data_IF_495166634162
#
_entry.id   IF_495166634162
#
_cell.length_a   1.000
_cell.length_b   1.000
_cell.length_c   1.000
_cell.angle_alpha   90.00
_cell.angle_beta   90.00
_cell.angle_gamma   90.00
#
_symmetry.space_group_name_H-M   'P 1'
#
loop_
_entity.id
_entity.type
_entity.pdbx_description
1 polymer ?
#
# COMPACT_ATOMS: atom_id res chain seq x y z
N UNK A 1 16.97 -35.76 -21.05
CA UNK A 1 17.62 -35.29 -19.83
C UNK A 1 17.54 -33.94 -19.57
N UNK A 2 16.79 -33.71 -18.49
CA UNK A 2 16.10 -31.76 -18.78
C UNK A 2 17.13 -31.29 -18.61
N UNK A 3 17.06 -30.15 -18.84
CA UNK A 3 17.52 -28.53 -18.59
C UNK A 3 16.71 -28.16 -17.41
N UNK A 4 17.44 -27.72 -16.53
CA UNK A 4 17.31 -27.28 -15.09
C UNK A 4 17.56 -25.38 -15.93
N UNK A 5 16.75 -24.82 -15.75
CA UNK A 5 16.91 -23.18 -15.66
C UNK A 5 17.08 -22.86 -14.33
N UNK A 6 18.28 -22.68 -14.16
CA UNK A 6 18.60 -21.61 -12.91
C UNK A 6 18.07 -20.63 -12.77
N UNK A 7 17.08 -19.91 -11.84
CA UNK A 7 16.66 -19.25 -11.53
C UNK A 7 17.67 -18.19 -10.39
N UNK A 8 18.15 -17.29 -11.22
CA UNK A 8 19.46 -16.60 -10.65
C UNK A 8 19.24 -16.49 -9.09
N UNK A 9 20.16 -16.70 -8.43
CA UNK A 9 19.91 -16.69 -7.52
C UNK A 9 20.22 -14.78 -6.49
N UNK A 10 19.52 -14.36 -6.42
CA UNK A 10 19.78 -13.18 -5.77
C UNK A 10 19.52 -13.28 -3.94
N UNK A 11 20.50 -13.89 -3.50
CA UNK A 11 21.14 -13.89 -2.09
C UNK A 11 21.46 -12.29 -1.98
N UNK A 12 20.52 -11.38 -1.44
CA UNK A 12 20.83 -10.11 -0.89
C UNK A 12 19.50 -9.96 -0.14
N UNK A 13 19.68 -10.77 1.01
CA UNK A 13 18.74 -10.47 1.72
C UNK A 13 18.30 -8.91 2.65
N UNK A 14 17.75 -8.41 1.72
CA UNK A 14 17.61 -6.81 2.31
C UNK A 14 16.66 -7.04 3.66
N UNK A 15 16.81 -6.03 4.81
CA UNK A 15 15.87 -6.06 6.06
C UNK A 15 14.91 -6.11 5.04
N UNK A 16 13.65 -6.44 5.51
CA UNK A 16 12.74 -5.95 5.63
C UNK A 16 12.08 -4.51 5.93
N UNK A 17 11.48 -3.40 4.88
CA UNK A 17 11.15 -2.10 4.97
C UNK A 17 10.57 -1.87 6.58
N UNK A 18 10.62 -1.38 7.47
CA UNK A 18 10.03 -1.27 8.96
C UNK A 18 8.61 -0.82 8.88
N UNK A 19 8.23 0.37 8.06
CA UNK A 19 6.98 1.45 7.48
C UNK A 19 6.84 1.71 6.24
N UNK A 20 6.07 0.71 5.56
CA UNK A 20 5.37 0.91 4.34
C UNK A 20 3.93 1.62 3.66
N UNK A 21 4.06 2.86 3.54
CA UNK A 21 3.34 3.98 3.36
C UNK A 21 2.56 3.15 1.64
N UNK A 22 0.95 2.65 1.68
CA UNK A 22 0.58 2.06 0.49
C UNK A 22 -0.43 3.56 -0.05
N UNK A 23 -0.55 4.34 -0.72
CA UNK A 23 -1.20 5.21 -1.50
C UNK A 23 -2.07 4.72 -2.38
N UNK A 24 -2.88 4.14 -2.01
CA UNK A 24 -4.18 3.73 -2.86
C UNK A 24 -5.25 4.57 -3.61
N UNK A 25 -5.92 4.04 -4.67
CA UNK A 25 -6.21 4.58 -5.74
C UNK A 25 -8.01 4.38 -5.91
N UNK A 26 -8.48 3.22 -6.50
CA UNK A 26 -9.85 3.06 -6.97
C UNK A 26 -10.19 2.02 -6.17
N UNK A 27 -11.49 2.14 -5.60
CA UNK A 27 -12.67 1.46 -5.02
C UNK A 27 -12.40 -0.16 -6.09
N UNK A 28 -13.54 -1.21 -5.09
CA UNK A 28 -13.60 -2.34 -6.08
C UNK A 28 -12.61 -3.26 -6.13
N UNK A 29 -12.15 -3.67 -7.37
CA UNK A 29 -11.06 -4.78 -7.38
C UNK A 29 -9.72 -4.52 -7.22
N UNK A 30 -9.40 -3.42 -7.30
CA UNK A 30 -8.16 -2.12 -7.28
C UNK A 30 -7.74 -2.52 -5.80
N UNK A 31 -8.02 -2.06 -4.94
CA UNK A 31 -8.14 -2.00 -3.40
C UNK A 31 -8.07 -3.29 -2.69
N UNK A 32 -9.11 -4.23 -3.53
CA UNK A 32 -9.66 -5.97 -2.62
C UNK A 32 -8.45 -6.91 -3.40
N UNK A 33 -8.08 -6.50 -4.83
CA UNK A 33 -7.66 -7.81 -5.14
C UNK A 33 -5.98 -7.66 -5.89
N UNK A 34 -5.68 -5.99 -5.62
CA UNK A 34 -4.38 -5.51 -6.13
C UNK A 34 -3.63 -5.14 -4.66
N UNK A 35 -3.91 -3.86 -3.91
CA UNK A 35 -3.56 -3.57 -2.67
C UNK A 35 -3.45 -4.05 -1.49
N UNK A 36 -4.40 -4.38 -1.20
CA UNK A 36 -4.48 -5.12 0.34
C UNK A 36 -3.70 -6.67 0.08
N UNK A 37 -3.67 -7.53 -1.14
CA UNK A 37 -3.19 -8.52 -1.54
C UNK A 37 -1.70 -8.20 -1.56
N UNK A 38 -1.19 -6.98 -1.65
CA UNK A 38 0.42 -6.38 -1.82
C UNK A 38 0.75 -5.95 -0.18
N UNK A 39 -0.33 -5.33 0.65
CA UNK A 39 -0.39 -5.21 1.94
C UNK A 39 -0.25 -6.17 2.63
N UNK A 40 -0.74 -7.32 2.34
CA UNK A 40 -0.80 -8.58 3.20
C UNK A 40 0.65 -9.32 3.16
N UNK A 41 1.24 -9.49 1.82
CA UNK A 41 2.00 -9.67 1.43
C UNK A 41 3.74 -8.81 1.72
N UNK A 42 3.62 -7.74 2.42
CA UNK A 42 4.91 -7.28 3.00
C UNK A 42 4.45 -7.61 4.10
N UNK A 43 3.20 -7.67 5.18
CA UNK A 43 3.51 -7.89 6.70
C UNK A 43 3.35 -9.55 6.40
N UNK A 44 3.76 -10.60 5.59
CA UNK A 44 4.27 -11.79 5.70
C UNK A 44 5.71 -11.81 5.98
N UNK A 45 6.29 -10.88 4.93
CA UNK A 45 7.96 -10.38 4.77
C UNK A 45 8.37 -9.90 5.86
N UNK A 46 7.96 -9.73 6.94
CA UNK A 46 8.05 -9.06 7.88
C UNK A 46 8.31 -7.63 8.18
N UNK A 47 7.60 -6.94 7.01
CA UNK A 47 7.36 -5.21 7.38
C UNK A 47 6.77 -5.65 8.67
N UNK A 48 7.34 -4.13 9.44
CA UNK A 48 7.02 -3.91 10.74
C UNK A 48 5.58 -3.41 10.84
N UNK A 49 5.30 -2.78 9.75
CA UNK A 49 4.05 -1.51 10.01
C UNK A 49 3.62 -1.19 8.44
N UNK A 50 2.48 -1.30 7.96
CA UNK A 50 1.95 -0.88 7.08
C UNK A 50 0.84 -0.08 7.33
N UNK A 51 0.40 0.98 6.38
CA UNK A 51 -0.20 2.22 6.38
C UNK A 51 -0.90 2.14 5.06
N UNK A 52 -2.11 1.96 5.07
CA UNK A 52 -3.42 2.41 4.16
C UNK A 52 -3.56 4.10 3.93
N UNK A 53 -2.98 5.03 2.91
CA UNK A 53 -3.14 6.18 2.91
C UNK A 53 -4.43 6.05 1.70
N UNK A 54 -5.49 6.78 1.93
CA UNK A 54 -6.34 7.33 1.29
C UNK A 54 -6.65 8.39 1.35
N UNK A 55 -7.88 8.79 -0.15
CA UNK A 55 -8.86 10.35 -0.09
C UNK A 55 -9.69 10.33 1.64
N UNK A 56 -9.15 11.66 1.89
CA UNK A 56 -10.42 11.88 2.89
C UNK A 56 -11.60 12.65 2.75
N UNK A 57 -11.28 13.00 1.35
CA UNK A 57 -13.38 13.03 0.71
C UNK A 57 -13.18 12.31 -0.77
N UNK A 58 -14.32 12.19 -1.27
CA UNK A 58 -14.89 11.36 -2.61
C UNK A 58 -13.98 12.12 -3.56
N UNK A 59 -13.63 11.13 -4.59
CA UNK A 59 -13.08 11.38 -5.66
C UNK A 59 -13.10 10.52 -6.78
N UNK A 60 -14.19 10.61 -7.78
CA UNK A 60 -15.04 9.57 -8.92
C UNK A 60 -14.68 8.21 -7.97
N UNK A 61 -13.74 7.18 -8.46
CA UNK A 61 -14.15 5.73 -7.74
C UNK A 61 -12.61 5.82 -7.36
N UNK A 62 -12.12 6.53 -6.40
CA UNK A 62 -10.87 6.52 -5.72
C UNK A 62 -11.59 6.02 -3.95
N UNK A 63 -10.90 5.03 -3.60
CA UNK A 63 -11.28 4.71 -2.46
C UNK A 63 -11.15 5.44 -1.05
N UNK A 64 -11.90 5.92 -0.45
CA UNK A 64 -11.89 6.68 0.88
C UNK A 64 -11.42 6.20 1.93
N UNK A 65 -10.39 7.22 2.89
CA UNK A 65 -10.58 6.67 4.60
C UNK A 65 -11.06 5.84 5.06
N UNK A 66 -11.96 6.80 5.03
CA UNK A 66 -13.69 5.84 6.15
C UNK A 66 -13.98 4.72 5.29
N UNK A 67 -13.73 4.28 4.01
CA UNK A 67 -14.42 2.82 3.15
C UNK A 67 -13.47 1.84 3.61
N UNK A 68 -12.28 2.04 3.87
CA UNK A 68 -10.91 1.12 4.39
C UNK A 68 -11.07 0.28 5.44
N UNK A 69 -11.66 0.60 6.66
CA UNK A 69 -12.01 -0.11 7.79
C UNK A 69 -13.04 -1.46 7.14
N UNK A 70 -13.96 -1.05 6.96
CA UNK A 70 -15.23 -1.81 6.28
C UNK A 70 -14.35 -2.87 5.44
N UNK A 71 -13.59 -2.53 4.41
CA UNK A 71 -13.39 -3.26 3.12
C UNK A 71 -11.77 -4.41 4.30
N UNK A 72 -11.42 -3.74 4.89
CA UNK A 72 -10.73 -4.15 5.38
C UNK A 72 -11.16 -5.54 6.31
N UNK A 73 -12.02 -5.43 7.32
CA UNK A 73 -12.85 -6.12 8.40
C UNK A 73 -13.60 -7.58 7.91
N UNK A 74 -13.96 -7.20 5.75
CA UNK A 74 -14.61 -7.76 5.44
C UNK A 74 -13.44 -9.00 4.78
N UNK A 75 -12.35 -8.41 4.17
CA UNK A 75 -11.24 -9.28 3.80
C UNK A 75 -10.31 -9.82 5.08
N UNK A 76 -10.42 -9.73 6.35
CA UNK A 76 -9.50 -10.19 7.28
C UNK A 76 -10.63 -11.51 8.24
N UNK A 77 -12.45 -11.68 7.58
CA UNK A 77 -12.44 -12.89 7.81
C UNK A 77 -12.26 -14.21 6.87
N UNK A 78 -11.53 -13.72 5.65
CA UNK A 78 -10.83 -14.66 4.89
C UNK A 78 -9.15 -14.92 4.93
N UNK A 79 -8.67 -13.97 5.73
CA UNK A 79 -7.28 -14.06 6.01
C UNK A 79 -6.78 -13.70 7.34
N UNK A 80 -5.85 -14.59 8.05
CA UNK A 80 -5.15 -14.16 9.45
C UNK A 80 -4.41 -13.74 9.51
N UNK A 81 -3.63 -12.79 8.36
CA UNK A 81 -2.66 -12.16 8.58
C UNK A 81 -3.07 -10.53 8.81
N UNK A 82 -4.75 -10.31 7.67
CA UNK A 82 -5.42 -8.89 7.70
C UNK A 82 -5.61 -8.71 8.94
N UNK A 83 -6.35 -10.22 9.66
CA UNK A 83 -7.04 -10.31 10.94
C UNK A 83 -6.54 -9.53 11.44
N UNK A 84 -5.24 -10.60 12.15
CA UNK A 84 -4.20 -9.84 13.25
C UNK A 84 -3.92 -8.63 13.31
N UNK A 85 -3.15 -8.01 11.94
CA UNK A 85 -2.61 -6.67 11.43
C UNK A 85 -3.78 -5.76 11.65
N UNK A 86 -4.79 -5.93 11.13
CA UNK A 86 -5.97 -4.96 11.57
C UNK A 86 -6.56 -4.31 12.71
N UNK A 87 -6.28 -5.67 13.74
CA UNK A 87 -7.00 -5.81 15.05
C UNK A 87 -5.50 -4.91 15.53
N UNK A 88 -3.86 -5.45 15.87
CA UNK A 88 -2.87 -4.87 16.06
C UNK A 88 -2.82 -3.60 15.80
N UNK A 89 -3.71 -3.06 14.51
CA UNK A 89 -3.44 -1.64 14.36
C UNK A 89 -4.96 -0.74 14.75
N UNK A 90 -5.81 -1.45 15.41
CA UNK A 90 -7.14 -0.97 16.05
C UNK A 90 -8.13 -0.44 15.35
N UNK A 91 -8.32 -1.20 13.78
CA UNK A 91 -9.14 -0.81 12.88
C UNK A 91 -10.49 -2.11 13.09
N UNK A 92 -9.69 -3.19 14.08
CA UNK A 92 -11.12 -3.87 14.23
C UNK A 92 -10.72 -4.47 15.99
N UNK A 93 -12.24 -3.89 16.16
CA UNK A 93 -12.40 -4.24 17.78
C UNK A 93 -12.63 -5.62 18.12
N UNK A 94 -11.98 -6.24 18.69
CA UNK A 94 -12.59 -7.81 19.00
C UNK A 94 -13.45 -7.65 19.70
N UNK A 95 -14.74 -8.10 19.73
CA UNK A 95 -16.26 -8.28 20.45
C UNK A 95 -16.36 -8.82 21.47
N UNK A 96 -14.76 -9.99 21.17
CA UNK A 96 -15.52 -10.99 22.23
C UNK A 96 -13.99 -11.44 23.43
N UNK A 97 -14.19 -10.64 24.20
CA UNK A 97 -13.89 -10.85 25.79
C UNK A 97 -14.89 -11.50 26.01
N UNK A 98 -15.01 -13.06 25.75
CA UNK A 98 -15.73 -13.81 26.72
C UNK A 98 -15.59 -15.22 26.29
N UNK A 99 -14.20 -15.81 27.30
CA UNK A 99 -14.15 -17.26 27.75
C UNK A 99 -12.53 -17.54 26.95
N UNK A 100 -11.91 -18.39 27.67
CA UNK A 100 -11.54 -19.10 27.92
C UNK A 100 -10.32 -19.95 26.60
N UNK A 101 -9.19 -19.66 27.23
CA UNK A 101 -7.73 -21.00 27.22
C UNK A 101 -7.32 -21.60 26.12
N UNK A 102 -6.37 -20.85 25.18
CA UNK A 102 -5.52 -21.30 24.19
C UNK A 102 -4.33 -19.88 23.72
N UNK A 103 -3.02 -20.82 24.94
CA UNK A 103 -1.43 -19.92 24.27
C UNK A 103 -1.94 -18.70 23.76
N UNK A 104 -1.38 -17.51 24.59
CA UNK A 104 -1.02 -16.62 24.41
C UNK A 104 0.52 -16.88 23.76
N UNK A 105 0.39 -17.29 22.63
CA UNK A 105 1.70 -16.80 21.82
C UNK A 105 1.91 -15.24 21.69
N UNK A 106 3.07 -14.48 22.58
CA UNK A 106 3.67 -13.15 22.75
C UNK A 106 3.99 -13.13 20.70
N UNK A 107 3.32 -13.39 19.95
CA UNK A 107 3.54 -12.82 18.39
C UNK A 107 3.15 -11.36 18.56
N UNK A 108 4.04 -10.37 19.28
CA UNK A 108 3.99 -9.11 18.77
C UNK A 108 3.21 -8.52 17.16
N UNK A 109 1.85 -8.65 17.33
CA UNK A 109 1.26 -8.62 15.77
C UNK A 109 1.50 -7.32 14.92
N UNK A 110 1.77 -7.45 13.64
CA UNK A 110 2.16 -6.00 12.96
C UNK A 110 1.26 -5.27 12.79
N UNK A 111 1.58 -4.20 12.82
CA UNK A 111 -0.06 -3.55 12.51
C UNK A 111 -0.17 -3.14 11.11
N UNK A 112 -1.53 -3.08 10.79
CA UNK A 112 -1.97 -2.47 9.60
C UNK A 112 -2.86 -1.17 9.74
N UNK A 113 -2.84 -0.42 9.15
CA UNK A 113 -3.65 1.11 9.82
C UNK A 113 -3.46 1.60 8.51
N UNK A 114 -4.59 2.69 8.78
CA UNK A 114 -5.37 3.52 7.46
C UNK A 114 -5.29 5.14 8.11
N UNK A 115 -4.91 5.94 7.04
CA UNK A 115 -4.44 7.41 7.23
C UNK A 115 -5.28 7.58 5.98
N UNK A 116 -6.11 9.04 6.57
CA UNK A 116 -6.48 9.65 5.37
C UNK A 116 -5.28 10.89 5.08
N UNK A 117 -5.33 11.23 3.27
CA UNK A 117 -4.47 12.00 3.05
C UNK A 117 -4.45 13.55 2.99
N UNK A 118 -6.02 14.03 3.43
CA UNK A 118 -6.47 15.30 3.07
C UNK A 118 -6.90 15.85 2.49
N UNK A 119 -6.96 15.10 1.23
CA UNK A 119 -7.57 15.57 -0.37
C UNK A 119 -9.06 14.57 -0.96
N UNK A 120 -9.18 15.37 -1.95
CA UNK A 120 -10.70 14.96 -2.59
C UNK A 120 -10.29 14.70 -4.01
N UNK A 121 -9.25 14.48 -4.19
CA UNK A 121 -8.70 14.65 -5.71
C UNK A 121 -8.37 13.21 -6.54
N UNK A 122 -8.31 12.64 -7.07
CA UNK A 122 -7.27 11.77 -8.03
C UNK A 122 -6.58 11.52 -8.32
N UNK A 123 -5.45 13.20 -7.96
CA UNK A 123 -4.32 13.15 -8.03
C UNK A 123 -4.07 13.89 -6.77
N UNK A 124 -2.59 13.88 -6.44
CA UNK A 124 -2.26 14.21 -5.01
C UNK A 124 -0.79 15.04 -5.15
N UNK A 125 -1.16 16.05 -4.45
CA UNK A 125 -0.08 17.26 -4.28
C UNK A 125 0.73 16.76 -2.93
N UNK A 126 1.71 15.94 -3.45
CA UNK A 126 2.57 15.44 -1.55
C UNK A 126 3.23 17.13 -0.75
N UNK A 127 3.31 17.58 -1.01
CA UNK A 127 3.35 19.16 -0.21
C UNK A 127 2.41 19.40 0.67
N UNK A 128 1.28 19.30 -0.02
CA UNK A 128 0.01 19.46 0.76
C UNK A 128 -0.88 18.25 1.28
N UNK A 129 -0.67 17.55 2.36
CA UNK A 129 -1.39 16.31 3.28
C UNK A 129 -1.71 16.44 4.17
N UNK A 130 -2.64 15.83 4.82
CA UNK A 130 -2.94 15.83 6.59
C UNK A 130 -1.65 15.95 7.46
N UNK A 131 -2.48 16.51 8.74
CA UNK A 131 -1.02 16.39 9.54
C UNK A 131 -0.84 14.88 9.93
N UNK A 132 -1.66 14.20 10.20
CA UNK A 132 -1.76 13.08 10.48
C UNK A 132 -0.84 12.11 9.29
N UNK A 133 -1.40 12.40 8.13
CA UNK A 133 -0.28 11.97 6.83
C UNK A 133 1.29 11.84 6.57
N UNK A 134 1.29 13.24 7.03
CA UNK A 134 2.96 13.74 7.63
C UNK A 134 3.50 14.04 8.79
N UNK A 135 2.39 13.28 9.86
CA UNK A 135 3.31 12.08 11.26
C UNK A 135 3.70 11.08 10.88
N UNK A 136 2.42 10.20 9.95
CA UNK A 136 2.92 8.80 9.53
C UNK A 136 4.35 8.33 8.54
N UNK A 137 4.27 9.63 7.99
CA UNK A 137 5.44 9.54 6.94
C UNK A 137 7.04 9.88 7.07
N UNK A 138 6.58 10.43 8.47
CA UNK A 138 8.29 10.55 9.33
C UNK A 138 8.98 9.43 8.98
N UNK A 139 9.06 8.38 9.77
CA UNK A 139 9.47 6.99 9.85
C UNK A 139 9.57 5.86 8.58
N UNK A 140 8.35 6.45 7.60
CA UNK A 140 8.48 5.51 6.35
C UNK A 140 9.90 4.97 5.92
N UNK A 141 9.86 4.52 5.49
CA UNK A 141 10.92 3.66 4.78
C UNK A 141 11.13 2.88 3.66
N UNK A 142 9.69 2.87 2.84
CA UNK A 142 8.95 2.30 2.05
C UNK A 142 7.61 3.47 1.37
N UNK A 143 7.62 3.81 0.29
CA UNK A 143 6.24 4.48 0.09
C UNK A 143 5.87 3.98 -0.86
N UNK A 144 5.17 3.29 -1.63
CA UNK A 144 3.94 2.91 -2.69
C UNK A 144 2.91 3.90 -3.25
N UNK A 145 3.46 4.85 -4.57
CA UNK A 145 2.04 5.37 -5.21
C UNK A 145 1.56 4.29 -6.01
N UNK A 146 0.05 4.32 -6.02
CA UNK A 146 -1.06 3.19 -7.37
C UNK A 146 -1.61 4.59 -7.65
N UNK A 147 -1.90 3.90 -9.32
CA UNK A 147 -2.74 5.05 -9.81
C UNK A 147 -1.75 5.48 -10.31
N UNK A 148 -3.20 5.91 -12.24
CA UNK A 148 -2.20 6.77 -12.66
C UNK A 148 -2.09 8.29 -12.37
N UNK A 149 -3.38 8.65 -11.73
CA UNK A 149 -3.10 10.34 -10.84
C UNK A 149 -2.07 10.62 -9.77
N UNK A 150 -1.93 9.40 -9.17
CA UNK A 150 -1.31 9.68 -7.59
C UNK A 150 0.01 9.33 -8.30
N UNK A 151 0.47 8.35 -9.42
CA UNK A 151 2.20 8.03 -9.12
C UNK A 151 2.71 8.55 -10.65
N UNK A 152 1.65 8.96 -11.55
CA UNK A 152 2.33 10.01 -13.10
C UNK A 152 2.14 10.80 -13.42
N UNK A 153 0.27 11.42 -12.90
CA UNK A 153 0.38 12.98 -13.03
C UNK A 153 0.96 13.56 -12.23
N UNK A 154 1.35 13.58 -10.87
CA UNK A 154 1.87 14.80 -10.09
C UNK A 154 3.26 13.85 -9.80
N UNK A 155 3.49 12.67 -9.46
CA UNK A 155 4.52 12.25 -8.40
C UNK A 155 5.45 11.55 -9.49
N UNK A 156 5.42 11.58 -10.76
CA UNK A 156 6.68 10.43 -11.54
C UNK A 156 7.88 10.93 -11.24
N UNK A 157 8.07 11.90 -11.31
CA UNK A 157 9.32 12.65 -11.03
C UNK A 157 9.86 12.88 -9.52
N UNK A 158 8.70 12.79 -9.01
CA UNK A 158 9.13 13.32 -7.19
C UNK A 158 10.25 12.13 -6.72
N UNK A 159 11.00 12.83 -5.74
CA UNK A 159 11.88 12.53 -5.23
C UNK A 159 11.75 12.09 -3.73
N UNK A 160 12.27 10.77 -3.33
CA UNK A 160 12.12 10.51 -1.55
C UNK A 160 13.00 10.78 -1.13
N UNK A 161 13.32 10.21 0.56
CA UNK A 161 14.21 10.12 1.72
C UNK A 161 14.27 8.65 1.65
N UNK A 162 13.06 8.26 1.53
CA UNK A 162 13.04 6.45 1.89
C UNK A 162 12.67 5.62 0.00
N UNK A 163 12.56 4.74 0.15
CA UNK A 163 12.54 3.78 -0.94
C UNK A 163 11.07 4.06 -2.01
N UNK A 164 10.71 4.26 -3.01
CA UNK A 164 9.68 4.71 -3.52
C UNK A 164 9.33 3.60 -4.51
N UNK A 165 8.06 2.75 -4.67
CA UNK A 165 8.26 2.36 -5.66
C UNK A 165 6.40 3.03 -6.64
N UNK A 166 6.49 3.28 -7.88
CA UNK A 166 5.38 4.02 -8.65
C UNK A 166 4.82 2.96 -9.81
N UNK A 167 3.24 2.32 -9.18
CA UNK A 167 2.60 1.45 -9.69
C UNK A 167 1.29 2.34 -10.43
N UNK A 168 1.20 2.23 -11.94
CA UNK A 168 -0.16 2.47 -12.29
C UNK A 168 0.40 2.02 -13.71
N UNK A 169 -1.22 1.63 -14.48
CA UNK A 169 -1.31 1.40 -15.46
C UNK A 169 -1.65 2.73 -16.83
N UNK A 170 -1.25 2.81 -17.65
CA UNK A 170 -1.13 4.33 -18.32
C UNK A 170 -2.56 4.44 -19.22
N UNK A 171 -4.17 5.12 -18.65
CA UNK A 171 -5.32 5.19 -19.20
C UNK A 171 -5.48 6.40 -20.46
N UNK A 172 -3.86 6.30 -20.85
CA UNK A 172 -4.15 7.64 -21.68
C UNK A 172 -2.84 8.32 -22.55
N UNK A 173 -2.89 7.96 -23.72
CA UNK A 173 -2.32 7.64 -25.00
C UNK A 173 -1.12 8.89 -25.34
N UNK A 174 -1.72 10.18 -25.27
CA UNK A 174 -0.59 11.34 -24.70
C UNK A 174 0.25 11.60 -23.71
N UNK A 175 -0.28 10.54 -22.45
CA UNK A 175 0.74 10.65 -21.57
C UNK A 175 2.26 9.66 -21.49
N UNK A 176 1.21 8.39 -22.28
CA UNK A 176 2.30 7.24 -22.31
C UNK A 176 3.11 7.64 -23.74
N UNK A 177 3.33 8.42 -24.76
CA UNK A 177 3.97 8.64 -25.35
C UNK A 177 5.12 9.70 -25.04
N UNK A 178 4.59 10.90 -23.88
CA UNK A 178 5.51 11.57 -23.97
C UNK A 178 6.14 11.08 -22.07
N UNK A 179 5.79 10.26 -21.50
CA UNK A 179 6.17 10.26 -20.43
C UNK A 179 6.96 8.94 -20.40
N UNK A 180 6.43 7.68 -21.13
CA UNK A 180 7.28 6.66 -20.81
C UNK A 180 7.64 6.21 -22.19
N UNK A 181 7.41 6.87 -23.55
CA UNK A 181 7.73 6.51 -24.74
C UNK A 181 6.41 5.75 -24.92
N UNK A 182 5.89 4.80 -24.56
CA UNK A 182 4.91 3.77 -24.84
C UNK A 182 3.71 4.02 -25.53
N UNK A 183 2.59 2.63 -25.20
CA UNK A 183 1.54 3.06 -25.24
C UNK A 183 0.04 2.79 -24.24
N UNK A 184 -0.64 2.99 -24.69
CA UNK A 184 -2.11 3.49 -23.93
C UNK A 184 -1.66 1.48 -23.09
N UNK A 185 -2.65 1.10 -22.18
CA UNK A 185 -2.38 0.51 -21.26
C UNK A 185 -1.30 -0.48 -20.92
N UNK A 186 -0.09 0.66 -21.03
CA UNK A 186 1.53 0.10 -20.92
C UNK A 186 1.01 0.08 -19.11
N UNK A 187 1.96 -0.55 -18.48
CA UNK A 187 2.30 -0.63 -17.00
C UNK A 187 3.47 -0.33 -16.79
N UNK A 188 3.72 0.96 -16.00
CA UNK A 188 4.36 1.27 -14.93
C UNK A 188 4.82 0.34 -13.40
N UNK A 189 5.88 -0.09 -13.55
CA UNK A 189 6.46 -0.54 -12.24
C UNK A 189 7.94 -0.15 -11.71
N UNK A 190 7.89 1.47 -11.40
CA UNK A 190 9.31 1.91 -11.60
C UNK A 190 9.50 2.05 -9.98
N UNK A 191 10.62 1.33 -9.40
CA UNK A 191 11.69 1.42 -7.94
C UNK A 191 12.88 2.59 -8.40
N UNK A 192 12.83 3.35 -7.24
CA UNK A 192 13.37 4.08 -7.22
C UNK A 192 14.05 4.19 -5.68
N UNK A 193 15.24 3.83 -4.92
CA UNK A 193 16.19 3.83 -4.01
C UNK A 193 15.51 5.87 -3.39
N UNK A 194 16.02 5.33 -2.04
CA UNK A 194 16.15 6.35 -1.88
C UNK A 194 17.33 7.37 -1.75
N UNK A 195 17.15 8.46 -1.97
CA UNK A 195 17.97 9.39 -2.64
C UNK A 195 18.61 10.72 -1.48
#
# INVERSE_FOLDING_TARGET
MSSKRECLGLETGSLPHRRALLFVDNSGADIVLGMLPLARELLRRGTEEVVLVANSLPALNDVTAMELPDIVAEAAKHCDILRRAAEAGGLLVDAMINTLDGSKENSSSVPLMVVENGCGSPCIDLRQVSSELAAAAKDADLIILEGMGRSLHTNYNARFKCDALKLAMVKNQRLAEKLIKGNIYDCVCRYEPAS
#
